data_IF_083970269120
#
_entry.id   IF_083970269120
#
_cell.length_a   1.000
_cell.length_b   1.000
_cell.length_c   1.000
_cell.angle_alpha   90.00
_cell.angle_beta   90.00
_cell.angle_gamma   90.00
#
_symmetry.space_group_name_H-M   'P 1'
#
loop_
_entity.id
_entity.type
_entity.pdbx_description
1 polymer ?
#
# COMPACT_ATOMS: atom_id res chain seq x y z
N UNK A 1 -4.42 10.95 18.30
CA UNK A 1 -3.57 10.59 16.89
C UNK A 1 -3.98 9.41 16.12
N UNK A 2 -4.75 9.35 15.25
CA UNK A 2 -4.46 8.35 14.35
C UNK A 2 -2.87 8.17 13.36
N UNK A 3 -2.71 6.97 13.29
CA UNK A 3 -1.69 6.75 12.76
C UNK A 3 -2.04 6.46 11.11
N UNK A 4 -2.03 6.87 10.34
CA UNK A 4 -1.82 6.78 8.62
C UNK A 4 -0.96 5.81 8.60
N UNK A 5 -0.91 4.45 8.32
CA UNK A 5 0.27 3.73 7.46
C UNK A 5 -0.21 3.47 6.26
N UNK A 6 0.60 2.48 5.40
CA UNK A 6 -0.03 1.58 4.21
C UNK A 6 0.84 0.31 3.93
N UNK A 7 0.43 -0.67 3.54
CA UNK A 7 0.94 -1.89 3.92
C UNK A 7 0.60 -1.89 2.18
N UNK A 8 2.42 -2.54 1.41
CA UNK A 8 2.54 -2.66 0.23
C UNK A 8 2.02 -4.37 -0.33
N UNK A 9 1.04 -5.01 -1.10
CA UNK A 9 0.81 -6.19 -1.22
C UNK A 9 0.88 -6.84 -2.56
N UNK A 10 0.93 -7.82 -3.01
CA UNK A 10 0.87 -8.70 -4.22
C UNK A 10 2.64 -8.01 -4.74
N UNK A 11 3.83 -7.82 -4.11
CA UNK A 11 4.67 -7.85 -4.67
C UNK A 11 5.64 -8.86 -5.02
N UNK A 12 6.42 -9.21 -6.30
CA UNK A 12 6.64 -10.09 -7.08
C UNK A 12 8.21 -10.70 -5.82
N UNK A 13 8.62 -9.54 -5.00
CA UNK A 13 9.57 -9.96 -4.44
C UNK A 13 9.79 -10.79 -3.46
N UNK A 14 10.98 -12.33 -3.44
CA UNK A 14 10.49 -13.00 -2.37
C UNK A 14 10.54 -12.86 -0.95
N UNK A 15 11.25 -12.03 -0.27
CA UNK A 15 10.72 -11.71 0.89
C UNK A 15 10.05 -10.88 0.94
N UNK A 16 8.75 -10.08 0.36
CA UNK A 16 7.57 -9.29 0.52
C UNK A 16 8.38 -7.59 0.21
N UNK A 17 7.70 -6.93 0.04
CA UNK A 17 8.26 -5.01 -0.64
C UNK A 17 8.44 -4.79 1.29
N UNK A 18 9.36 -4.10 1.27
CA UNK A 18 9.63 -3.17 2.43
C UNK A 18 9.57 -2.14 1.83
N UNK A 19 9.33 -1.30 1.25
CA UNK A 19 9.31 -0.38 0.27
C UNK A 19 7.85 0.43 1.24
N UNK A 20 7.96 1.61 1.46
CA UNK A 20 6.97 2.74 2.43
C UNK A 20 6.16 3.11 1.44
N UNK A 21 5.17 3.48 1.27
CA UNK A 21 4.47 4.14 0.07
C UNK A 21 4.48 5.54 -0.04
N UNK A 22 5.09 6.50 0.76
CA UNK A 22 5.72 8.25 1.17
C UNK A 22 7.47 7.65 0.73
N UNK A 23 7.66 6.83 0.36
CA UNK A 23 9.45 6.32 -0.22
C UNK A 23 9.28 6.08 -1.58
N UNK A 24 8.43 5.48 -2.02
CA UNK A 24 7.94 5.49 -3.60
C UNK A 24 7.81 6.74 -4.37
N UNK A 25 8.53 6.52 -5.91
CA UNK A 25 8.56 7.62 -6.47
C UNK A 25 7.27 8.30 -7.04
N UNK A 26 6.70 9.25 -6.92
CA UNK A 26 5.67 10.02 -7.39
C UNK A 26 5.12 9.49 -8.77
N UNK A 27 4.36 9.89 -9.41
CA UNK A 27 4.31 9.35 -10.94
C UNK A 27 3.12 10.72 -11.01
N UNK A 28 3.65 11.69 -12.47
CA UNK A 28 3.33 12.78 -12.43
C UNK A 28 2.10 12.82 -13.14
N UNK A 29 1.16 13.22 -12.21
CA UNK A 29 -0.34 13.08 -13.05
C UNK A 29 -1.12 12.23 -12.48
N UNK A 30 -0.45 11.88 -11.91
CA UNK A 30 -0.98 10.47 -11.20
C UNK A 30 -1.08 10.14 -9.12
N UNK A 31 -1.85 10.89 -8.88
CA UNK A 31 -1.55 11.14 -7.15
C UNK A 31 -1.68 9.98 -6.20
N UNK A 32 -2.49 8.67 -7.13
CA UNK A 32 -2.91 7.19 -6.27
C UNK A 32 -2.04 6.21 -6.98
N UNK A 33 -0.83 6.51 -7.81
CA UNK A 33 -0.38 5.83 -8.26
C UNK A 33 1.46 6.28 -8.08
N UNK A 34 2.39 5.49 -7.09
CA UNK A 34 3.49 5.70 -7.19
C UNK A 34 4.43 4.42 -7.85
N UNK A 35 5.63 4.97 -8.35
CA UNK A 35 6.73 3.93 -8.95
C UNK A 35 7.86 3.20 -7.53
N UNK A 36 7.33 1.91 -7.67
CA UNK A 36 8.99 0.99 -6.29
C UNK A 36 9.81 0.70 -7.59
N UNK A 37 11.34 1.54 -6.89
CA UNK A 37 12.51 1.07 -7.52
C UNK A 37 12.86 -0.14 -7.50
N UNK A 38 12.50 -0.77 -6.35
CA UNK A 38 12.61 -2.03 -5.69
C UNK A 38 12.45 -3.58 -6.07
N UNK A 39 11.54 -3.32 -6.80
CA UNK A 39 10.60 -4.32 -7.80
C UNK A 39 9.90 -3.58 -8.73
N UNK A 40 10.48 -2.49 -9.53
CA UNK A 40 10.65 -2.17 -10.99
C UNK A 40 8.82 -2.17 -11.32
N UNK A 41 8.11 -1.72 -10.47
CA UNK A 41 6.50 -1.61 -10.70
C UNK A 41 5.48 -1.34 -10.26
N UNK A 42 4.76 -0.50 -10.82
CA UNK A 42 3.51 1.01 -10.45
C UNK A 42 3.22 -0.24 -9.03
N UNK A 43 2.63 0.85 -8.12
CA UNK A 43 2.15 0.37 -6.52
C UNK A 43 0.83 1.22 -6.69
N UNK A 44 -0.45 0.67 -7.00
CA UNK A 44 -1.59 1.37 -7.14
C UNK A 44 -1.91 1.79 -5.47
N UNK A 45 -2.30 2.41 -4.69
CA UNK A 45 -3.33 2.93 -3.85
C UNK A 45 -4.39 2.75 -4.31
N UNK A 46 -5.02 1.52 -3.22
CA UNK A 46 -6.18 1.00 -3.44
C UNK A 46 -7.04 1.56 -1.91
N UNK A 47 -8.24 2.50 -2.17
CA UNK A 47 -8.96 2.87 -1.11
C UNK A 47 -10.43 2.05 -0.91
N UNK A 48 -10.72 0.97 -1.72
CA UNK A 48 -11.76 0.44 -1.73
C UNK A 48 -11.64 -1.02 -1.97
N UNK A 49 -12.57 -2.12 -1.31
CA UNK A 49 -11.90 -3.71 -1.44
C UNK A 49 -12.49 -3.38 -3.02
N UNK A 50 -13.12 -3.05 -3.91
CA UNK A 50 -13.04 -3.74 -5.44
C UNK A 50 -12.01 -3.12 -6.63
N UNK A 51 -11.64 -2.03 -6.06
CA UNK A 51 -10.34 -1.25 -6.67
C UNK A 51 -9.14 -2.39 -6.03
N UNK A 52 -8.70 -3.15 -4.83
CA UNK A 52 -7.98 -4.18 -4.61
C UNK A 52 -8.40 -5.22 -5.23
N UNK A 53 -9.48 -6.13 -5.06
CA UNK A 53 -9.73 -7.19 -5.86
C UNK A 53 -9.31 -6.76 -7.45
N UNK A 54 -9.68 -6.22 -7.77
CA UNK A 54 -9.16 -5.56 -9.22
C UNK A 54 -7.65 -5.46 -9.56
N UNK A 55 -6.86 -4.62 -8.91
CA UNK A 55 -5.59 -4.82 -8.50
C UNK A 55 -4.70 -6.13 -9.04
N UNK A 56 -5.34 -6.62 -7.53
CA UNK A 56 -4.66 -8.44 -7.30
C UNK A 56 -5.36 -9.18 -8.40
N UNK A 57 -6.34 -8.98 -9.06
CA UNK A 57 -6.91 -10.23 -10.36
C UNK A 57 -5.66 -9.67 -11.42
N UNK A 58 -5.20 -8.53 -11.71
CA UNK A 58 -4.13 -8.58 -12.85
C UNK A 58 -2.97 -8.47 -12.12
N UNK A 59 -2.19 -9.10 -11.25
CA UNK A 59 -1.28 -9.41 -10.27
C UNK A 59 -0.23 -8.05 -10.14
N UNK A 60 -0.93 -6.98 -9.96
CA UNK A 60 -0.43 -5.71 -9.56
C UNK A 60 0.14 -5.25 -7.96
N UNK A 61 0.96 -4.45 -7.64
CA UNK A 61 1.39 -4.31 -6.74
C UNK A 61 0.77 -3.45 -6.00
N UNK A 62 -0.09 -3.28 -5.07
CA UNK A 62 -1.05 -2.93 -4.32
C UNK A 62 -0.65 -1.91 -3.00
N UNK A 63 -0.95 -0.59 -2.35
CA UNK A 63 -1.13 -0.28 -1.41
C UNK A 63 -2.12 0.36 -0.53
N UNK A 64 -2.28 -0.37 0.71
CA UNK A 64 -3.62 -0.18 0.88
C UNK A 64 -3.81 0.47 2.65
N UNK A 65 -4.51 1.91 2.51
CA UNK A 65 -4.36 2.24 3.86
C UNK A 65 -4.65 1.83 4.87
N UNK A 66 -3.74 1.73 5.68
CA UNK A 66 -4.35 1.15 7.20
C UNK A 66 -4.34 2.67 8.45
N UNK A 67 -5.75 2.26 9.43
CA UNK A 67 -5.58 3.18 10.28
C UNK A 67 -5.66 2.41 11.41
N UNK A 68 -4.25 2.79 12.03
CA UNK A 68 -3.99 2.32 13.57
C UNK A 68 -5.03 3.41 14.39
N UNK A 69 -6.19 2.78 15.06
CA UNK A 69 -7.06 3.48 15.66
C UNK A 69 -6.27 2.74 17.37
N UNK A 70 -5.35 3.99 18.07
CA UNK A 70 -4.91 2.96 18.76
C UNK A 70 -6.20 2.75 20.58
N UNK A 71 -6.26 1.76 20.16
CA UNK A 71 -7.07 0.73 21.43
C UNK A 71 -6.67 1.15 22.67
N UNK A 72 -6.91 1.55 23.16
CA UNK A 72 -6.24 1.56 24.79
C UNK A 72 -6.96 0.43 25.61
N UNK A 73 -6.36 -0.24 26.38
CA UNK A 73 -6.79 -1.50 26.84
C UNK A 73 -6.79 -0.99 28.06
N UNK A 74 -8.36 -1.62 28.12
CA UNK A 74 -9.32 -1.44 29.40
C UNK A 74 -8.93 -2.53 30.01
N UNK A 75 -7.99 -2.57 30.83
CA UNK A 75 -7.43 -3.64 31.78
C UNK A 75 -8.83 -3.58 32.39
N UNK A 76 -9.45 -5.31 33.14
CA UNK A 76 -10.33 -5.51 33.49
C UNK A 76 -9.72 -5.95 35.44
#
# INVERSE_FOLDING_TARGET
>A
MSLISWDIQHCPLTNGCFARWQKLEPIQGEARIRYCEACQRSVYLCQTEEELARHRALGRCVALQIVSVGSAQVGG
#
